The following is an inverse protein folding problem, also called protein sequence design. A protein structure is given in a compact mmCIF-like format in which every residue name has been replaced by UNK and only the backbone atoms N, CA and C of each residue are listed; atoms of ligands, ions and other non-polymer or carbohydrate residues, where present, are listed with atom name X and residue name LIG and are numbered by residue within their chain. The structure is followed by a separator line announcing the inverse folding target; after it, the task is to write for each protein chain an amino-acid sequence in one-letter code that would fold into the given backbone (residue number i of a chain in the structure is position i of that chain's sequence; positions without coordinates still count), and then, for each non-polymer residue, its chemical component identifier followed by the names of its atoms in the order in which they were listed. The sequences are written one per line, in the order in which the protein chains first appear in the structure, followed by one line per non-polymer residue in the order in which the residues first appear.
data_IF_012624335476
#
_entry.id   IF_012624335476
#
_cell.length_a   1.000
_cell.length_b   1.000
_cell.length_c   1.000
_cell.angle_alpha   90.00
_cell.angle_beta   90.00
_cell.angle_gamma   90.00
#
_symmetry.space_group_name_H-M   'P 1'
#
loop_
_entity.id
_entity.type
_entity.pdbx_description
1 polymer ?
#
# COMPACT_ATOMS: atom_id res chain seq x y z
N UNK A 1 -45.65 -35.88 76.80
CA UNK A 1 -45.72 -37.43 76.77
C UNK A 1 -45.17 -36.71 75.27
N UNK A 2 -44.66 -37.92 74.36
CA UNK A 2 -44.35 -37.52 73.06
C UNK A 2 -45.04 -38.34 72.14
N UNK A 3 -45.44 -37.93 71.10
CA UNK A 3 -45.85 -38.77 69.71
C UNK A 3 -45.56 -37.83 68.43
N UNK A 4 -44.62 -38.06 67.52
CA UNK A 4 -44.84 -37.97 66.12
C UNK A 4 -45.61 -38.28 65.08
N UNK A 5 -46.08 -37.57 64.20
CA UNK A 5 -46.53 -38.11 62.96
C UNK A 5 -45.61 -37.35 61.86
N UNK A 6 -45.08 -38.13 60.91
CA UNK A 6 -45.31 -37.50 59.81
C UNK A 6 -46.00 -37.45 58.85
N UNK A 7 -46.26 -36.65 57.91
CA UNK A 7 -47.81 -36.47 57.24
C UNK A 7 -46.67 -36.07 55.64
N UNK A 8 -47.04 -36.87 54.93
CA UNK A 8 -46.12 -36.71 53.60
C UNK A 8 -47.25 -36.00 52.44
N UNK A 9 -47.14 -35.59 51.12
CA UNK A 9 -47.65 -35.10 49.90
C UNK A 9 -48.93 -34.50 49.88
N UNK A 10 -48.80 -33.41 49.25
CA UNK A 10 -49.74 -32.51 48.33
C UNK A 10 -48.96 -31.73 46.98
N UNK A 11 -48.29 -32.03 46.18
CA UNK A 11 -47.89 -31.35 45.18
C UNK A 11 -49.51 -30.48 44.84
N UNK A 12 -48.47 -28.82 44.52
CA UNK A 12 -49.11 -27.98 43.69
C UNK A 12 -48.04 -27.23 43.32
N UNK A 13 -47.57 -26.99 41.87
CA UNK A 13 -47.02 -26.24 41.19
C UNK A 13 -47.56 -24.78 41.05
N UNK A 14 -46.07 -23.72 41.68
CA UNK A 14 -46.48 -22.59 40.64
C UNK A 14 -45.06 -22.00 40.79
N UNK A 15 -45.04 -21.63 39.35
CA UNK A 15 -43.88 -21.45 38.39
C UNK A 15 -42.59 -20.81 39.05
N UNK A 16 -41.64 -21.10 39.43
CA UNK A 16 -40.23 -20.44 39.21
C UNK A 16 -40.21 -20.27 37.94
N UNK A 17 -39.76 -19.14 37.10
CA UNK A 17 -39.39 -18.68 36.33
C UNK A 17 -37.49 -18.68 36.47
N UNK A 18 -37.42 -20.10 35.90
CA UNK A 18 -35.53 -20.20 35.81
C UNK A 18 -35.10 -19.19 34.81
N UNK A 19 -34.33 -18.32 34.99
CA UNK A 19 -33.77 -17.59 33.61
C UNK A 19 -32.72 -19.12 32.61
N UNK A 20 -33.19 -18.73 31.78
CA UNK A 20 -32.67 -20.12 30.35
C UNK A 20 -31.33 -20.05 30.72
N UNK A 21 -30.70 -21.13 30.23
CA UNK A 21 -29.01 -21.36 30.37
C UNK A 21 -28.73 -20.88 29.31
N UNK A 22 -27.47 -19.54 29.91
CA UNK A 22 -26.52 -19.05 28.51
C UNK A 22 -25.67 -20.20 27.93
N UNK A 23 -26.75 -20.27 26.83
CA UNK A 23 -25.35 -21.32 25.86
C UNK A 23 -24.40 -20.67 25.61
N UNK A 24 -23.27 -21.07 26.12
CA UNK A 24 -21.86 -20.77 25.50
C UNK A 24 -21.43 -21.23 24.53
N UNK A 25 -22.02 -20.62 23.21
CA UNK A 25 -21.81 -20.99 21.81
C UNK A 25 -20.14 -19.67 21.91
N UNK A 26 -18.77 -20.16 21.84
CA UNK A 26 -17.88 -19.52 21.10
C UNK A 26 -18.63 -18.58 19.96
N UNK A 27 -18.52 -17.49 19.86
CA UNK A 27 -19.04 -16.79 18.85
C UNK A 27 -17.58 -16.39 17.97
N UNK A 28 -17.16 -17.43 17.49
CA UNK A 28 -16.35 -17.39 16.28
C UNK A 28 -16.48 -16.15 15.19
N UNK A 29 -15.70 -15.15 15.14
CA UNK A 29 -15.43 -14.15 14.00
C UNK A 29 -16.14 -14.98 12.69
N UNK A 30 -17.29 -14.31 12.36
CA UNK A 30 -17.60 -14.79 11.26
C UNK A 30 -16.43 -14.89 9.92
N UNK A 31 -16.08 -15.94 9.10
CA UNK A 31 -15.24 -15.73 7.98
C UNK A 31 -15.24 -14.28 7.30
N UNK A 32 -14.35 -13.59 7.24
CA UNK A 32 -14.47 -12.04 6.32
C UNK A 32 -14.40 -13.13 5.46
N UNK A 33 -15.98 -12.75 4.32
CA UNK A 33 -16.15 -13.37 3.07
C UNK A 33 -15.67 -12.03 2.28
N UNK A 34 -13.98 -12.26 1.69
CA UNK A 34 -13.47 -11.30 1.16
C UNK A 34 -14.47 -11.77 -0.09
N UNK A 35 -15.63 -10.23 -0.13
CA UNK A 35 -16.34 -9.78 -1.10
C UNK A 35 -14.88 -9.33 -2.14
N UNK A 36 -14.76 -9.76 -3.09
CA UNK A 36 -13.94 -9.32 -4.14
C UNK A 36 -13.86 -7.53 -3.49
N UNK A 37 -13.21 -7.08 -3.06
CA UNK A 37 -12.54 -5.56 -3.53
C UNK A 37 -13.07 -5.53 -5.07
N UNK A 38 -13.59 -4.80 -5.38
CA UNK A 38 -13.99 -3.99 -6.35
C UNK A 38 -12.96 -3.55 -6.81
N UNK A 39 -12.11 -4.06 -8.08
CA UNK A 39 -11.16 -3.93 -8.54
C UNK A 39 -11.18 -2.80 -9.38
N UNK A 40 -11.23 -1.32 -8.05
CA UNK A 40 -11.45 -0.07 -8.72
C UNK A 40 -10.58 0.26 -10.56
N UNK A 41 -10.92 1.31 -10.99
CA UNK A 41 -10.97 1.36 -12.32
C UNK A 41 -9.28 1.51 -12.76
N UNK A 42 -8.36 1.04 -11.92
CA UNK A 42 -6.57 0.66 -12.23
C UNK A 42 -7.21 -0.76 -12.68
N UNK A 43 -7.13 -1.48 -12.56
CA UNK A 43 -7.32 -2.99 -13.00
C UNK A 43 -7.72 -3.27 -14.33
N UNK A 44 -8.34 -2.51 -14.76
CA UNK A 44 -8.53 -2.29 -16.49
C UNK A 44 -7.08 -1.95 -16.94
N UNK A 45 -6.32 -0.92 -16.45
CA UNK A 45 -5.06 -0.58 -17.27
C UNK A 45 -4.14 -1.82 -17.33
N UNK A 46 -4.22 -2.90 -16.53
CA UNK A 46 -3.51 -3.99 -16.21
C UNK A 46 -3.49 -4.82 -17.45
N UNK A 47 -4.42 -4.56 -18.19
CA UNK A 47 -4.86 -6.17 -19.02
C UNK A 47 -3.49 -6.16 -19.67
N UNK A 48 -3.05 -7.87 -20.00
CA UNK A 48 -2.21 -8.06 -20.71
C UNK A 48 -2.18 -7.95 -22.69
N UNK A 49 -1.68 -7.93 -22.95
CA UNK A 49 -1.72 -7.64 -24.62
C UNK A 49 -1.27 -8.85 -25.07
N UNK A 50 -1.67 -10.04 -25.99
CA UNK A 50 -1.20 -11.17 -26.52
C UNK A 50 -0.82 -10.81 -28.32
N UNK A 51 0.15 -11.27 -28.68
CA UNK A 51 0.24 -11.40 -29.87
C UNK A 51 0.86 -12.48 -30.39
N UNK A 52 0.24 -13.38 -31.25
CA UNK A 52 1.31 -14.39 -31.78
C UNK A 52 1.94 -13.55 -33.10
N UNK A 53 3.58 -13.81 -33.42
CA UNK A 53 3.83 -13.70 -34.51
C UNK A 53 4.91 -14.52 -34.63
N UNK A 54 4.61 -14.58 -36.15
CA UNK A 54 5.09 -16.23 -37.19
C UNK A 54 7.32 -15.55 -36.59
N UNK A 55 7.65 -17.19 -36.16
CA UNK A 55 9.43 -17.04 -36.04
C UNK A 55 9.77 -18.18 -36.33
N UNK A 56 11.02 -18.50 -36.65
CA UNK A 56 11.55 -19.63 -37.08
C UNK A 56 11.84 -20.33 -36.01
N UNK A 57 11.52 -19.73 -34.57
CA UNK A 57 11.57 -21.08 -33.58
C UNK A 57 10.28 -20.61 -32.41
N UNK A 58 10.16 -21.24 -31.54
CA UNK A 58 9.22 -21.41 -30.44
C UNK A 58 9.21 -20.84 -29.33
N UNK A 59 9.02 -19.26 -28.83
CA UNK A 59 9.80 -18.89 -27.82
C UNK A 59 8.13 -17.81 -27.24
N UNK A 60 8.40 -17.83 -26.29
CA UNK A 60 7.41 -16.76 -25.34
C UNK A 60 8.57 -15.42 -25.00
N UNK A 61 8.40 -14.28 -26.22
CA UNK A 61 8.93 -12.90 -25.52
C UNK A 61 8.29 -12.34 -25.55
N UNK A 62 8.94 -10.81 -24.79
CA UNK A 62 7.81 -9.85 -24.74
C UNK A 62 8.72 -8.35 -23.81
N UNK A 63 7.82 -7.78 -23.79
CA UNK A 63 8.75 -6.45 -22.59
C UNK A 63 7.27 -6.38 -21.28
N UNK A 64 8.30 -6.74 -19.95
CA UNK A 64 7.59 -6.46 -18.71
C UNK A 64 7.64 -4.78 -18.63
N UNK A 65 6.50 -4.17 -17.85
CA UNK A 65 5.86 -2.97 -18.27
C UNK A 65 5.24 -2.78 -16.82
N UNK A 66 5.72 -1.77 -15.96
CA UNK A 66 4.47 -1.43 -14.79
C UNK A 66 3.58 -0.77 -15.27
N UNK A 67 2.27 -1.61 -15.38
CA UNK A 67 0.72 -1.65 -15.43
C UNK A 67 0.75 0.26 -15.52
N UNK A 68 0.72 0.82 -14.24
CA UNK A 68 0.67 2.21 -13.43
C UNK A 68 1.41 3.14 -14.22
N UNK A 69 2.83 3.13 -14.32
CA UNK A 69 3.58 4.18 -15.39
C UNK A 69 3.77 3.87 -16.41
N UNK A 70 3.45 2.77 -17.00
CA UNK A 70 4.18 2.23 -18.36
C UNK A 70 5.83 2.28 -18.36
N UNK A 71 6.45 2.40 -17.76
CA UNK A 71 7.66 1.85 -17.62
C UNK A 71 8.36 0.42 -17.68
N UNK A 72 9.52 0.68 -18.51
CA UNK A 72 10.28 -0.63 -18.63
C UNK A 72 10.47 -1.41 -17.42
N UNK A 73 10.74 -2.78 -16.96
CA UNK A 73 11.19 -3.04 -15.69
C UNK A 73 12.06 -4.14 -15.63
N UNK A 74 13.13 -3.56 -15.43
CA UNK A 74 14.41 -4.54 -15.64
C UNK A 74 14.58 -5.90 -14.67
N UNK A 75 15.15 -6.69 -14.71
CA UNK A 75 15.36 -7.72 -13.36
C UNK A 75 14.73 -8.54 -12.99
N UNK A 76 13.49 -8.61 -13.24
CA UNK A 76 12.31 -9.36 -13.40
C UNK A 76 12.30 -10.37 -13.73
N UNK A 77 12.07 -11.86 -12.89
CA UNK A 77 12.51 -13.39 -13.40
C UNK A 77 11.09 -14.03 -13.98
N UNK A 78 11.02 -14.56 -14.90
CA UNK A 78 10.16 -15.27 -15.69
C UNK A 78 10.22 -16.56 -15.58
N UNK A 79 9.47 -17.39 -15.06
CA UNK A 79 9.51 -18.44 -15.08
C UNK A 79 8.09 -19.01 -15.96
N UNK A 80 8.33 -19.78 -17.02
CA UNK A 80 7.74 -21.15 -17.16
C UNK A 80 7.83 -22.48 -17.23
N UNK A 81 6.28 -22.84 -16.60
CA UNK A 81 6.15 -24.81 -15.99
C UNK A 81 5.69 -25.28 -16.60
N UNK A 82 5.72 -26.30 -18.00
CA UNK A 82 5.06 -26.76 -18.83
C UNK A 82 3.86 -28.69 -17.84
N UNK A 83 3.02 -29.43 -18.43
CA UNK A 83 2.81 -30.04 -17.85
C UNK A 83 3.55 -31.17 -17.66
N UNK A 84 3.88 -31.40 -16.77
CA UNK A 84 4.25 -33.32 -16.41
C UNK A 84 5.43 -33.95 -17.30
N UNK A 85 6.47 -33.22 -18.00
CA UNK A 85 7.69 -33.11 -18.59
C UNK A 85 8.88 -32.46 -19.39
N UNK A 86 7.99 -31.04 -19.31
CA UNK A 86 8.73 -30.21 -19.90
C UNK A 86 9.17 -29.05 -18.64
N UNK A 87 10.83 -29.57 -19.03
CA UNK A 87 11.60 -28.73 -17.80
C UNK A 87 11.47 -27.50 -17.68
N UNK A 88 11.17 -26.89 -16.62
CA UNK A 88 11.75 -25.29 -16.34
C UNK A 88 12.18 -24.92 -16.91
N UNK A 89 11.80 -23.26 -17.87
CA UNK A 89 12.56 -22.34 -17.82
C UNK A 89 12.45 -21.06 -17.66
N UNK A 90 13.82 -20.51 -17.64
CA UNK A 90 13.35 -19.09 -17.28
C UNK A 90 14.34 -18.10 -17.69
N UNK A 91 13.69 -16.94 -17.50
CA UNK A 91 14.55 -15.49 -18.30
C UNK A 91 14.68 -14.50 -17.06
N UNK A 92 15.80 -13.53 -16.92
CA UNK A 92 15.44 -12.50 -16.60
C UNK A 92 15.57 -11.01 -17.72
N UNK A 93 14.38 -10.05 -17.11
CA UNK A 93 13.94 -9.23 -17.82
C UNK A 93 15.54 -8.15 -18.28
N UNK A 94 15.74 -7.69 -19.48
CA UNK A 94 17.65 -7.01 -19.48
C UNK A 94 16.70 -4.97 -18.93
N UNK A 95 18.16 -4.44 -19.33
CA UNK A 95 17.78 -3.03 -18.87
C UNK A 95 16.57 -1.96 -19.76
N UNK A 96 16.25 -2.78 -20.51
CA UNK A 96 15.32 -2.33 -21.87
C UNK A 96 13.83 -2.83 -21.08
N UNK A 97 13.29 -3.76 -19.98
CA UNK A 97 12.92 -4.90 -19.77
C UNK A 97 12.23 -5.51 -20.70
N UNK A 98 13.58 -6.20 -21.83
CA UNK A 98 12.82 -7.79 -22.65
C UNK A 98 13.28 -8.96 -22.09
N UNK A 99 12.50 -9.81 -22.08
CA UNK A 99 12.28 -11.33 -21.82
C UNK A 99 12.38 -11.85 -23.07
N UNK A 100 12.72 -13.01 -22.81
CA UNK A 100 12.55 -14.56 -24.12
C UNK A 100 12.68 -15.51 -23.24
N UNK A 101 11.46 -16.15 -23.40
CA UNK A 101 12.23 -17.55 -23.29
C UNK A 101 12.15 -18.52 -24.24
N UNK A 102 12.86 -19.92 -24.74
CA UNK A 102 12.99 -20.47 -25.29
C UNK A 102 11.95 -21.56 -24.87
N UNK A 103 10.86 -21.97 -25.68
CA UNK A 103 10.03 -22.97 -24.98
C UNK A 103 9.80 -24.08 -26.14
N UNK A 104 9.62 -25.44 -26.20
CA UNK A 104 8.60 -26.07 -27.06
C UNK A 104 6.85 -26.08 -27.34
N UNK A 105 6.67 -26.29 -27.77
CA UNK A 105 5.58 -26.73 -28.59
C UNK A 105 4.28 -26.90 -27.21
N UNK A 106 3.59 -26.37 -26.51
CA UNK A 106 2.78 -26.60 -25.63
C UNK A 106 2.41 -25.72 -24.59
N UNK A 107 1.38 -26.17 -23.22
CA UNK A 107 0.67 -24.81 -22.73
C UNK A 107 1.61 -25.09 -21.52
N UNK A 108 1.85 -23.78 -21.07
CA UNK A 108 2.93 -22.74 -19.86
C UNK A 108 1.50 -22.55 -18.73
N UNK A 109 2.40 -22.91 -17.31
CA UNK A 109 1.82 -21.77 -16.24
C UNK A 109 3.24 -21.12 -16.20
N UNK A 110 2.68 -19.44 -16.05
CA UNK A 110 3.86 -18.56 -15.99
C UNK A 110 3.82 -17.89 -14.98
N UNK A 111 4.97 -17.41 -14.28
CA UNK A 111 5.00 -17.09 -12.94
C UNK A 111 5.71 -15.95 -13.45
N UNK A 112 5.54 -14.80 -12.90
CA UNK A 112 7.25 -13.59 -12.76
C UNK A 112 6.91 -13.22 -11.35
N UNK A 113 8.53 -13.17 -11.25
CA UNK A 113 8.94 -12.81 -9.63
C UNK A 113 9.66 -11.76 -9.78
N UNK A 114 8.65 -10.86 -9.09
CA UNK A 114 8.99 -9.21 -8.72
C UNK A 114 10.31 -8.85 -8.46
N UNK A 115 10.34 -7.59 -8.33
CA UNK A 115 12.18 -7.59 -7.57
C UNK A 115 12.35 -7.55 -6.27
N UNK A 116 11.06 -7.82 -5.72
CA UNK A 116 11.46 -7.86 -3.98
C UNK A 116 10.55 -9.02 -3.72
N UNK A 117 10.29 -9.81 -4.39
CA UNK A 117 9.89 -11.38 -4.11
C UNK A 117 8.20 -11.62 -4.33
N UNK A 118 7.63 -10.31 -4.54
CA UNK A 118 6.13 -10.18 -5.38
C UNK A 118 5.88 -11.66 -5.87
N UNK A 119 4.97 -12.26 -6.22
CA UNK A 119 4.32 -13.42 -7.19
C UNK A 119 3.58 -12.89 -7.96
N UNK A 120 3.92 -13.09 -9.39
CA UNK A 120 2.33 -12.73 -9.94
C UNK A 120 2.23 -14.21 -11.12
N UNK A 121 1.26 -14.33 -10.74
CA UNK A 121 0.60 -15.70 -11.27
C UNK A 121 -0.35 -14.93 -12.89
N UNK A 122 0.35 -15.35 -13.92
CA UNK A 122 -0.20 -15.12 -15.08
C UNK A 122 -1.24 -16.37 -15.28
N UNK A 123 -1.70 -15.91 -16.86
CA UNK A 123 -2.88 -16.95 -17.59
C UNK A 123 -2.11 -17.84 -18.32
N UNK A 124 -2.70 -19.43 -17.66
CA UNK A 124 -1.71 -20.16 -18.87
C UNK A 124 -1.51 -19.57 -20.16
N UNK A 125 -0.26 -19.94 -21.30
CA UNK A 125 -0.06 -19.88 -22.12
C UNK A 125 -0.38 -20.90 -23.32
N UNK A 126 -0.34 -20.63 -24.36
CA UNK A 126 -0.25 -21.67 -25.06
C UNK A 126 1.26 -21.01 -26.20
N UNK A 127 2.47 -22.10 -26.18
CA UNK A 127 3.07 -21.71 -27.15
C UNK A 127 3.35 -22.33 -28.97
N UNK A 128 2.92 -22.21 -29.95
CA UNK A 128 2.42 -22.81 -31.05
C UNK A 128 4.07 -22.83 -31.32
N UNK A 129 4.86 -24.10 -32.32
CA UNK A 129 5.47 -24.80 -33.36
C UNK A 129 6.06 -23.06 -34.34
N UNK A 130 7.33 -22.84 -34.16
CA UNK A 130 7.20 -21.75 -35.46
C UNK A 130 6.81 -20.60 -35.49
N UNK A 131 6.43 -20.07 -33.83
CA UNK A 131 5.88 -18.78 -33.63
C UNK A 131 6.90 -18.38 -31.97
N UNK A 132 6.94 -17.08 -32.17
CA UNK A 132 7.29 -16.08 -31.19
C UNK A 132 5.76 -15.44 -30.55
N UNK A 133 5.32 -16.28 -28.91
CA UNK A 133 4.63 -15.67 -28.44
C UNK A 133 4.87 -14.03 -27.77
N UNK A 134 4.40 -12.76 -28.25
CA UNK A 134 4.75 -11.92 -28.10
C UNK A 134 3.95 -11.43 -27.04
N UNK A 135 4.20 -11.24 -25.41
CA UNK A 135 3.12 -11.11 -24.40
C UNK A 135 3.97 -9.70 -24.06
N UNK A 136 3.17 -8.57 -23.76
CA UNK A 136 3.47 -7.63 -22.51
C UNK A 136 3.26 -8.14 -21.34
N UNK A 137 4.23 -8.11 -20.40
CA UNK A 137 3.57 -8.85 -18.80
C UNK A 137 3.38 -7.22 -18.71
N UNK A 138 2.49 -6.90 -18.17
CA UNK A 138 1.61 -5.87 -16.93
C UNK A 138 1.89 -6.22 -15.82
N UNK A 139 2.60 -5.89 -14.55
CA UNK A 139 3.16 -6.13 -13.38
C UNK A 139 2.53 -5.19 -12.49
N UNK A 140 1.70 -5.19 -11.60
CA UNK A 140 1.54 -4.24 -11.04
C UNK A 140 2.34 -4.35 -9.04
N UNK A 141 3.32 -2.91 -9.82
CA UNK A 141 4.08 -3.34 -9.06
C UNK A 141 3.68 -2.01 -7.58
N UNK A 142 3.92 -2.71 -6.13
CA UNK A 142 2.95 -1.87 -5.08
C UNK A 142 4.03 -0.55 -4.77
N UNK A 143 5.33 -0.46 -5.28
CA UNK A 143 6.34 0.15 -4.87
C UNK A 143 7.21 0.91 -6.50
N UNK A 144 6.90 2.16 -6.21
CA UNK A 144 8.20 2.89 -7.18
C UNK A 144 9.34 2.21 -8.18
N UNK A 145 9.52 1.83 -9.28
CA UNK A 145 10.94 1.70 -9.96
C UNK A 145 11.70 2.68 -9.26
N UNK A 146 13.22 1.83 -9.48
CA UNK A 146 14.04 2.72 -8.80
C UNK A 146 14.71 3.72 -9.74
N UNK A 147 14.67 5.12 -9.17
CA UNK A 147 14.46 6.55 -9.98
C UNK A 147 16.02 6.12 -11.25
N UNK A 148 15.52 6.68 -12.10
CA UNK A 148 16.87 6.46 -13.36
C UNK A 148 17.11 7.77 -13.11
N UNK A 149 18.06 8.40 -12.65
CA UNK A 149 18.62 9.88 -12.31
C UNK A 149 17.88 10.58 -12.99
N UNK A 150 17.38 11.90 -12.39
CA UNK A 150 16.46 13.49 -12.61
C UNK A 150 17.68 14.00 -12.24
N UNK A 151 17.58 15.52 -13.23
CA UNK A 151 18.51 16.90 -13.42
C UNK A 151 17.23 17.59 -11.89
N UNK A 152 18.04 18.24 -10.68
CA UNK A 152 17.94 18.47 -9.30
C UNK A 152 16.87 19.72 -9.67
N UNK A 153 16.81 20.75 -10.53
CA UNK A 153 15.76 21.88 -10.73
C UNK A 153 14.40 21.54 -10.84
N UNK A 154 14.40 20.44 -11.78
CA UNK A 154 12.53 20.16 -11.98
C UNK A 154 12.12 19.24 -10.75
N UNK A 155 13.30 19.06 -9.61
CA UNK A 155 12.82 18.34 -8.39
C UNK A 155 12.03 19.27 -7.40
N UNK A 156 12.56 20.17 -7.32
CA UNK A 156 11.98 21.32 -6.27
C UNK A 156 10.13 21.80 -6.59
N UNK A 157 10.02 22.23 -7.91
CA UNK A 157 8.51 22.10 -8.16
C UNK A 157 7.68 20.77 -7.90
N UNK A 158 8.48 20.32 -8.74
CA UNK A 158 7.44 18.60 -8.64
C UNK A 158 7.50 17.95 -6.74
N UNK A 159 8.31 18.72 -6.19
CA UNK A 159 8.37 18.18 -4.39
C UNK A 159 7.31 19.07 -3.83
N UNK A 160 7.08 20.48 -4.05
CA UNK A 160 5.57 21.05 -3.69
C UNK A 160 4.41 20.41 -4.11
N UNK A 161 4.44 19.73 -5.37
CA UNK A 161 3.40 19.53 -5.77
C UNK A 161 2.56 17.90 -5.51
N UNK A 162 3.96 17.40 -5.29
CA UNK A 162 3.86 16.43 -4.35
C UNK A 162 2.99 16.62 -3.18
N UNK A 163 4.17 17.57 -2.34
CA UNK A 163 3.59 17.46 -1.07
C UNK A 163 2.09 17.91 -0.58
N UNK A 164 1.79 19.23 -1.75
CA UNK A 164 0.28 19.27 -1.65
C UNK A 164 -0.52 17.89 -1.67
N UNK A 165 -0.16 16.96 -2.66
CA UNK A 165 -1.14 16.12 -2.88
C UNK A 165 -1.06 15.27 -1.97
N UNK A 166 -0.03 14.92 -1.32
CA UNK A 166 -0.07 14.37 0.43
C UNK A 166 -0.98 14.75 1.03
N UNK A 167 -0.80 16.20 1.11
CA UNK A 167 -1.77 17.24 2.41
C UNK A 167 -3.40 16.95 1.98
N UNK A 168 -3.55 16.89 0.14
CA UNK A 168 -5.19 16.75 -0.08
C UNK A 168 -5.60 15.62 0.16
N UNK A 169 -4.51 14.28 0.28
CA UNK A 169 -4.93 12.86 0.65
C UNK A 169 -5.25 12.98 2.16
N UNK A 170 -4.40 13.83 2.96
CA UNK A 170 -4.67 13.45 3.90
C UNK A 170 -5.92 14.14 5.01
N UNK A 171 -6.13 15.45 3.93
CA UNK A 171 -7.62 16.00 4.36
C UNK A 171 -8.67 15.28 3.78
N UNK A 172 -8.68 14.09 2.80
CA UNK A 172 -9.45 13.86 2.33
C UNK A 172 -10.06 11.85 3.13
N UNK A 173 -8.52 11.56 3.40
CA UNK A 173 -8.78 9.73 4.25
C UNK A 173 -7.80 9.91 5.57
N UNK A 174 -7.34 11.20 5.96
CA UNK A 174 -6.64 11.03 6.95
C UNK A 174 -4.93 10.22 6.44
N UNK A 175 -3.89 10.32 7.52
CA UNK A 175 -2.46 9.92 7.43
C UNK A 175 -2.49 9.01 8.99
N UNK A 176 -1.89 7.99 9.05
CA UNK A 176 -1.30 7.69 10.24
C UNK A 176 -1.45 8.18 11.57
N UNK A 177 -2.13 8.63 12.34
CA UNK A 177 -1.83 9.46 13.61
C UNK A 177 -1.56 10.96 13.35
N UNK A 178 -1.48 11.57 12.11
CA UNK A 178 -1.29 12.90 11.73
C UNK A 178 -2.97 13.11 12.37
N UNK A 179 -2.90 14.54 12.65
CA UNK A 179 -3.32 15.49 13.34
C UNK A 179 -5.14 15.57 12.45
N UNK A 180 -5.76 15.07 12.81
CA UNK A 180 -7.32 15.34 11.99
C UNK A 180 -7.31 16.61 11.48
N UNK A 181 -8.38 16.90 10.38
CA UNK A 181 -8.78 17.87 9.63
C UNK A 181 -9.64 18.63 10.77
N UNK A 182 -10.22 18.25 11.30
CA UNK A 182 -11.37 19.02 12.49
C UNK A 182 -10.54 19.22 13.55
N UNK A 183 -9.12 19.41 13.73
CA UNK A 183 -8.26 20.17 14.73
C UNK A 183 -8.38 21.55 14.63
N UNK A 184 -8.34 22.46 15.71
CA UNK A 184 -8.53 23.75 15.39
C UNK A 184 -7.04 24.75 15.21
N UNK A 185 -7.18 25.37 14.15
CA UNK A 185 -6.04 26.55 13.23
C UNK A 185 -5.14 25.52 12.47
N UNK A 186 -4.03 26.02 11.88
CA UNK A 186 -3.40 25.32 11.13
C UNK A 186 -2.53 24.13 11.51
N UNK A 187 -3.19 22.90 10.90
CA UNK A 187 -2.03 22.29 10.78
C UNK A 187 -0.70 22.60 10.14
N UNK A 188 0.22 21.97 11.40
CA UNK A 188 1.58 21.96 11.28
C UNK A 188 2.39 20.66 10.27
N UNK A 189 3.29 21.15 9.36
CA UNK A 189 4.18 20.02 8.72
C UNK A 189 5.76 20.36 8.64
N UNK A 190 6.11 19.05 9.06
CA UNK A 190 7.79 19.07 9.11
C UNK A 190 8.11 18.38 7.81
N UNK A 191 9.09 18.19 7.27
CA UNK A 191 9.72 18.26 5.94
C UNK A 191 11.34 17.79 6.26
N UNK A 192 11.78 16.11 6.62
CA UNK A 192 13.01 15.88 6.72
C UNK A 192 14.14 16.13 5.54
N UNK A 193 15.15 17.11 5.96
CA UNK A 193 15.84 17.87 5.15
C UNK A 193 15.36 19.48 4.74
N UNK A 194 14.26 19.38 5.14
CA UNK A 194 13.68 21.05 4.64
C UNK A 194 13.54 21.92 5.66
N UNK A 195 13.78 22.92 5.24
CA UNK A 195 13.59 24.12 6.29
C UNK A 195 12.45 24.72 6.13
N UNK A 196 11.77 25.03 4.51
CA UNK A 196 11.19 25.68 4.11
C UNK A 196 10.78 25.32 2.94
N UNK A 197 9.21 25.38 2.56
CA UNK A 197 8.33 25.15 0.99
C UNK A 197 7.16 26.08 1.48
N UNK A 198 7.62 26.86 -0.36
CA UNK A 198 6.29 27.51 -0.69
C UNK A 198 5.21 26.30 -1.24
N UNK A 199 3.99 26.15 -0.31
CA UNK A 199 2.62 25.45 -0.60
C UNK A 199 1.97 26.48 -1.94
N UNK A 200 1.57 25.23 -2.66
CA UNK A 200 0.42 25.70 -3.31
C UNK A 200 -0.76 26.90 -2.76
N UNK A 201 -1.16 27.59 -2.94
CA UNK A 201 -2.14 28.79 -2.23
C UNK A 201 -3.31 28.16 -1.47
N UNK A 202 -3.87 26.73 -1.80
CA UNK A 202 -4.89 26.37 -1.29
C UNK A 202 -4.55 25.73 -0.03
N UNK A 203 -3.37 24.97 -0.16
CA UNK A 203 -3.13 24.40 0.96
C UNK A 203 -2.03 25.39 1.95
N UNK A 204 -1.32 26.29 1.06
CA UNK A 204 -1.00 27.11 1.97
C UNK A 204 -1.73 28.17 3.29
N UNK A 205 -3.16 28.26 3.21
CA UNK A 205 -4.00 28.30 4.12
C UNK A 205 -4.49 27.36 5.20
N UNK A 206 -4.11 26.24 5.03
CA UNK A 206 -4.45 24.99 5.93
C UNK A 206 -3.11 24.70 6.56
N UNK A 207 -2.27 24.60 6.16
CA UNK A 207 -0.99 23.91 6.86
C UNK A 207 0.20 25.12 6.78
N UNK A 208 0.92 25.00 7.69
CA UNK A 208 1.98 25.59 7.70
C UNK A 208 3.47 24.77 8.21
N UNK A 209 4.24 24.82 6.80
CA UNK A 209 5.37 24.14 6.73
C UNK A 209 6.54 24.82 7.83
N UNK A 210 7.32 24.23 8.72
CA UNK A 210 7.92 24.71 9.81
C UNK A 210 9.03 23.13 10.00
N UNK A 211 9.92 23.43 11.30
CA UNK A 211 10.43 22.66 11.60
C UNK A 211 10.44 22.28 13.01
N UNK A 212 10.68 21.13 13.04
CA UNK A 212 10.98 20.12 14.57
C UNK A 212 11.01 21.52 15.81
N UNK A 213 12.02 21.90 15.77
CA UNK A 213 12.53 23.20 16.44
C UNK A 213 11.78 23.78 16.95
N UNK A 214 11.51 24.75 15.59
CA UNK A 214 10.21 25.82 15.76
C UNK A 214 9.03 25.17 16.70
N UNK A 215 8.29 24.02 16.40
CA UNK A 215 7.37 23.32 17.34
C UNK A 215 7.93 22.95 18.37
N UNK A 216 9.22 22.41 18.77
CA UNK A 216 9.58 22.58 20.16
C UNK A 216 9.86 23.83 20.93
N UNK A 217 9.67 24.92 20.71
CA UNK A 217 9.91 26.17 20.94
C UNK A 217 8.42 26.88 20.86
N UNK A 218 7.57 26.53 19.95
CA UNK A 218 6.10 26.94 20.47
C UNK A 218 5.40 26.00 21.64
N UNK A 219 5.28 24.83 21.43
CA UNK A 219 4.96 23.79 22.92
C UNK A 219 5.47 24.27 24.19
N UNK A 220 6.76 24.68 24.04
CA UNK A 220 7.29 25.22 25.75
C UNK A 220 6.36 26.33 25.50
N UNK A 221 6.48 27.42 24.77
CA UNK A 221 6.12 29.20 25.37
C UNK A 221 4.68 28.27 25.03
N UNK A 222 3.94 28.02 24.88
CA UNK A 222 2.24 27.59 25.04
C UNK A 222 1.84 26.85 26.05
N UNK A 223 2.84 26.24 26.42
CA UNK A 223 2.95 24.97 27.62
C UNK A 223 1.84 23.83 27.08
N UNK A 224 1.32 23.83 25.97
CA UNK A 224 0.79 23.04 24.75
C UNK A 224 1.14 21.81 24.36
N UNK A 225 0.98 20.78 24.37
CA UNK A 225 1.35 19.89 22.82
C UNK A 225 1.18 19.91 21.77
N UNK A 226 1.99 20.22 20.96
CA UNK A 226 1.69 20.67 19.45
C UNK A 226 1.49 19.09 18.60
N UNK A 227 0.58 18.79 17.80
CA UNK A 227 0.33 17.50 16.87
C UNK A 227 0.70 18.42 15.13
N UNK A 228 1.84 17.61 14.27
CA UNK A 228 2.26 17.99 13.57
C UNK A 228 2.18 16.55 12.52
N UNK A 229 2.21 16.89 11.38
CA UNK A 229 2.54 16.07 10.40
C UNK A 229 3.77 15.87 10.08
N UNK A 230 4.69 14.85 9.78
CA UNK A 230 5.85 14.79 9.86
C UNK A 230 5.94 13.80 8.44
N UNK A 231 6.94 14.75 7.41
CA UNK A 231 7.23 13.93 6.44
C UNK A 231 8.91 13.51 6.03
N UNK A 232 9.25 12.38 6.67
CA UNK A 232 10.37 11.69 7.21
C UNK A 232 11.41 11.37 5.65
N UNK A 233 10.51 11.53 4.46
CA UNK A 233 11.31 10.95 3.29
C UNK A 233 10.41 11.41 2.13
N UNK A 234 11.13 11.45 1.01
CA UNK A 234 10.40 11.80 -0.04
C UNK A 234 11.20 11.11 -1.76
N UNK A 235 10.77 10.17 -2.15
CA UNK A 235 11.59 10.21 -3.57
C UNK A 235 10.53 10.16 -4.83
N UNK A 236 11.23 11.07 -5.75
CA UNK A 236 10.09 11.25 -6.83
C UNK A 236 11.19 10.25 -7.98
N UNK A 237 10.55 9.15 -8.86
CA UNK A 237 11.14 8.22 -9.58
C UNK A 237 10.39 8.42 -10.92
N UNK A 238 10.30 9.43 -11.72
CA UNK A 238 9.57 9.26 -13.20
C UNK A 238 8.55 10.46 -12.75
N UNK A 239 6.95 8.90 -13.27
CA UNK A 239 5.99 9.44 -12.74
C UNK A 239 5.48 8.43 -11.47
N UNK A 240 6.27 8.36 -10.76
CA UNK A 240 6.12 7.81 -9.47
C UNK A 240 6.74 8.14 -8.12
N UNK A 241 6.23 8.78 -7.11
CA UNK A 241 6.86 9.00 -5.95
C UNK A 241 6.63 7.83 -4.59
N UNK A 242 7.25 8.08 -4.07
CA UNK A 242 7.39 7.41 -2.58
C UNK A 242 7.67 8.49 -1.74
N UNK A 243 6.68 8.28 -0.53
CA UNK A 243 6.06 9.61 0.28
C UNK A 243 6.43 8.37 2.18
N UNK A 244 7.44 8.57 2.74
CA UNK A 244 7.41 8.47 4.00
C UNK A 244 6.51 9.81 5.38
N UNK A 245 5.47 8.97 5.43
CA UNK A 245 4.78 10.32 6.02
C UNK A 245 4.44 9.46 7.51
N UNK A 246 3.83 10.39 8.30
CA UNK A 246 3.05 9.87 9.83
C UNK A 246 2.82 11.26 10.77
N UNK A 247 1.87 10.88 11.49
CA UNK A 247 1.54 12.21 12.83
C UNK A 247 2.62 12.14 13.60
N UNK A 248 2.92 13.11 13.76
CA UNK A 248 3.75 12.93 15.55
C UNK A 248 3.41 13.73 16.67
N UNK A 249 3.89 14.40 17.40
CA UNK A 249 3.23 15.16 18.39
C UNK A 249 4.64 15.81 19.31
N UNK A 250 4.40 17.12 20.18
CA UNK A 250 5.81 17.38 20.69
C UNK A 250 5.14 17.87 22.23
N UNK A 251 5.85 17.24 23.43
CA UNK A 251 5.40 18.12 24.49
C UNK A 251 6.56 19.19 24.82
N UNK A 252 5.45 20.28 26.04
CA UNK A 252 5.99 21.27 26.30
C UNK A 252 7.28 20.72 27.71
N UNK A 253 7.29 20.35 28.05
CA UNK A 253 8.27 19.49 29.26
C UNK A 253 8.76 17.94 28.92
N UNK A 254 10.50 18.61 28.39
CA UNK A 254 11.26 17.19 28.19
C UNK A 254 11.59 15.85 28.84
N UNK A 255 11.25 16.13 30.25
CA UNK A 255 12.03 15.51 31.27
C UNK A 255 10.73 13.91 31.76
N UNK A 256 9.66 13.92 30.94
CA UNK A 256 8.83 12.86 31.43
C UNK A 256 9.18 11.88 29.75
N UNK A 257 9.92 11.40 29.81
CA UNK A 257 10.58 10.81 28.44
C UNK A 257 10.03 9.53 27.92
N UNK A 258 9.04 9.63 26.93
CA UNK A 258 8.12 9.08 26.53
C UNK A 258 8.36 9.86 24.53
N UNK A 259 9.35 9.44 24.02
CA UNK A 259 8.92 9.49 22.54
C UNK A 259 7.86 8.35 22.11
N UNK A 260 6.81 8.65 22.49
CA UNK A 260 5.86 8.21 22.18
C UNK A 260 5.29 8.33 20.74
N UNK A 261 5.05 7.00 20.02
CA UNK A 261 4.20 6.60 18.26
C UNK A 261 4.98 7.17 17.32
N UNK A 262 6.42 7.21 16.86
CA UNK A 262 6.38 7.80 15.38
C UNK A 262 5.88 6.99 14.45
N UNK A 263 4.67 6.44 14.59
CA UNK A 263 3.80 5.94 13.78
C UNK A 263 4.03 6.25 12.21
N UNK A 264 4.37 5.69 11.19
CA UNK A 264 5.15 6.32 9.76
C UNK A 264 4.30 5.24 9.28
N UNK A 265 4.02 5.49 8.13
CA UNK A 265 3.21 5.01 6.88
C UNK A 265 4.41 5.18 5.36
N UNK A 266 4.22 4.36 4.25
CA UNK A 266 4.61 4.77 2.75
C UNK A 266 3.96 4.84 2.28
N UNK A 267 3.26 5.70 1.48
CA UNK A 267 2.69 6.04 0.72
C UNK A 267 3.26 5.96 -0.56
N UNK A 268 2.37 5.55 -1.81
CA UNK A 268 2.75 6.14 -3.28
C UNK A 268 1.48 6.95 -3.53
N UNK A 269 2.25 7.66 -4.66
CA UNK A 269 1.52 8.76 -5.46
C UNK A 269 1.86 8.50 -6.94
N UNK A 270 1.16 8.73 -7.72
CA UNK A 270 1.50 8.48 -9.36
C UNK A 270 0.63 9.88 -9.95
N UNK A 271 1.78 9.99 -11.01
CA UNK A 271 1.74 11.59 -11.63
C UNK A 271 0.73 11.36 -13.17
N UNK A 272 -0.66 11.82 -12.72
CA UNK A 272 -2.13 11.60 -14.05
C UNK A 272 -2.03 12.68 -14.08
N UNK A 273 -2.32 13.07 -15.86
CA UNK A 273 -2.27 14.46 -16.63
C UNK A 273 -1.71 15.80 -15.63
N UNK A 274 -0.03 15.50 -14.99
CA UNK A 274 0.51 16.35 -14.70
C UNK A 274 0.52 16.75 -13.33
N UNK A 275 -0.36 16.05 -12.41
CA UNK A 275 -0.79 15.72 -10.94
C UNK A 275 -0.58 14.87 -10.58
N UNK A 276 -0.33 14.72 -8.93
CA UNK A 276 0.02 13.67 -8.24
C UNK A 276 -1.16 13.07 -7.45
N UNK A 277 -1.41 12.05 -7.46
CA UNK A 277 -2.69 11.01 -7.17
C UNK A 277 -2.40 10.01 -6.01
N UNK A 278 -2.73 9.92 -5.25
CA UNK A 278 -2.34 8.81 -4.15
C UNK A 278 -3.13 7.61 -4.59
N UNK A 279 -2.15 6.63 -4.49
CA UNK A 279 -2.61 4.96 -5.08
C UNK A 279 -3.14 4.11 -4.33
N UNK A 280 -1.43 3.92 -2.63
CA UNK A 280 -1.98 3.26 -2.15
C UNK A 280 -0.87 3.42 -0.83
N UNK A 281 -0.99 3.11 0.58
CA UNK A 281 -0.04 2.88 1.60
C UNK A 281 0.12 1.78 1.85
N UNK A 282 1.52 1.20 2.14
CA UNK A 282 1.95 0.33 2.97
C UNK A 282 3.14 0.58 4.07
N UNK A 283 3.28 -0.91 5.15
CA UNK A 283 4.25 -0.88 5.91
C UNK A 283 4.34 0.24 7.35
N UNK A 284 2.98 0.51 7.85
CA UNK A 284 2.32 1.60 8.85
C UNK A 284 3.20 0.76 10.03
N UNK A 285 4.31 1.29 10.69
CA UNK A 285 4.73 0.75 12.01
C UNK A 285 4.67 1.59 13.26
N UNK A 286 3.91 1.57 13.88
CA UNK A 286 4.33 2.03 14.98
C UNK A 286 5.57 1.67 15.67
N UNK A 287 6.22 2.85 16.72
CA UNK A 287 7.26 2.46 17.71
C UNK A 287 6.94 2.87 19.16
#
# INVERSE_FOLDING_TARGET
MAKWWLVAIGLVACGSAQPAPVTGGSAQPAPVTGGASELEPWAADCATKETFVEAGDSALEGVIVDCMTGEKIPGVLVVATGAADTAEREATSDASGRYRLQLPEGRFRVVAFGLEGDVYNLKEIEIRAQHATVKEIRLDFPRCPPARGRPAVALQADRAALIAAVLDHHAAAGIVDAPPRSAPGPTYVTIEGLRTLALPPNNARHYIVTTQGDLQREATRSGREIRFINIFGLEIAGSCATVSVGGDYLSPRPKDMGKMCCCRETEVFLRRGGRWVFRMNYGGICF
#
